data_IF_371319930196
#
_entry.id   IF_371319930196
#
_cell.length_a   1.000
_cell.length_b   1.000
_cell.length_c   1.000
_cell.angle_alpha   90.00
_cell.angle_beta   90.00
_cell.angle_gamma   90.00
#
_symmetry.space_group_name_H-M   'P 1'
#
loop_
_entity.id
_entity.type
_entity.pdbx_description
1 polymer ?
#
# COMPACT_ATOMS: atom_id res chain seq x y z
N UNK A 1 42.95 -13.84 -31.32
CA UNK A 1 42.63 -14.18 -30.03
C UNK A 1 41.64 -13.31 -29.61
N UNK A 2 40.50 -13.98 -29.76
CA UNK A 2 39.45 -13.75 -28.66
C UNK A 2 39.26 -12.16 -27.95
N UNK A 3 38.11 -11.87 -28.47
CA UNK A 3 37.79 -10.40 -28.11
C UNK A 3 37.23 -10.76 -25.74
N UNK A 4 37.50 -9.44 -25.62
CA UNK A 4 37.17 -9.53 -23.81
C UNK A 4 36.29 -8.55 -23.79
N UNK A 5 35.04 -8.14 -23.99
CA UNK A 5 33.98 -7.93 -23.73
C UNK A 5 33.67 -6.07 -23.26
N UNK A 6 33.00 -5.87 -23.57
CA UNK A 6 32.33 -4.44 -23.55
C UNK A 6 31.70 -4.24 -22.94
N UNK A 7 31.88 -4.20 -21.54
CA UNK A 7 31.02 -4.17 -19.91
C UNK A 7 29.75 -3.03 -20.74
N UNK A 8 28.70 -3.83 -20.42
CA UNK A 8 27.43 -3.58 -20.90
C UNK A 8 26.37 -2.29 -20.21
N UNK A 9 26.46 -1.65 -20.78
CA UNK A 9 25.47 -0.28 -20.58
C UNK A 9 23.91 -0.55 -20.65
N UNK A 10 23.67 -1.82 -20.93
CA UNK A 10 22.45 -2.32 -20.73
C UNK A 10 21.01 -2.27 -19.48
N UNK A 11 21.69 -1.93 -18.59
CA UNK A 11 21.31 -2.65 -17.03
C UNK A 11 19.80 -2.06 -16.58
N UNK A 12 19.69 -0.44 -17.26
CA UNK A 12 18.58 -0.42 -16.43
C UNK A 12 17.12 -0.42 -17.30
N UNK A 13 17.27 -1.03 -18.76
CA UNK A 13 15.68 -1.41 -19.16
C UNK A 13 15.95 -2.78 -18.88
N UNK A 14 16.43 -3.76 -18.87
CA UNK A 14 16.16 -5.01 -18.75
C UNK A 14 16.00 -4.90 -17.21
N UNK A 15 16.24 -4.30 -16.40
CA UNK A 15 15.99 -4.48 -14.93
C UNK A 15 14.46 -3.69 -14.38
N UNK A 16 14.44 -2.83 -15.21
CA UNK A 16 12.98 -2.11 -15.57
C UNK A 16 11.88 -3.66 -15.57
N UNK A 17 12.15 -3.89 -16.89
CA UNK A 17 11.36 -5.22 -17.25
C UNK A 17 11.17 -6.22 -16.53
N UNK A 18 12.18 -6.66 -15.90
CA UNK A 18 12.07 -7.73 -15.21
C UNK A 18 11.28 -7.41 -14.01
N UNK A 19 11.26 -5.98 -13.42
CA UNK A 19 10.30 -5.51 -12.23
C UNK A 19 9.19 -5.51 -12.69
N UNK A 20 9.15 -4.85 -13.71
CA UNK A 20 7.30 -4.89 -14.43
C UNK A 20 6.59 -6.56 -14.42
N UNK A 21 7.31 -7.54 -14.74
CA UNK A 21 7.20 -8.65 -14.80
C UNK A 21 6.92 -9.49 -13.39
N UNK A 22 7.82 -9.18 -12.50
CA UNK A 22 8.10 -9.69 -11.21
C UNK A 22 6.60 -8.86 -10.66
N UNK A 23 6.41 -7.45 -10.70
CA UNK A 23 5.16 -6.90 -10.27
C UNK A 23 3.50 -7.69 -11.32
N UNK A 24 4.05 -7.80 -12.26
CA UNK A 24 2.35 -8.08 -13.01
C UNK A 24 2.63 -9.81 -12.43
N UNK A 25 3.21 -10.66 -12.39
CA UNK A 25 3.12 -11.88 -12.10
C UNK A 25 2.61 -12.21 -10.31
N UNK A 26 3.10 -11.28 -9.78
CA UNK A 26 2.85 -10.92 -8.17
C UNK A 26 1.53 -10.80 -7.90
N UNK A 27 1.23 -9.60 -8.60
CA UNK A 27 -0.10 -8.65 -8.48
C UNK A 27 -1.30 -9.45 -9.53
N UNK A 28 -1.03 -10.45 -10.25
CA UNK A 28 -1.70 -11.55 -10.79
C UNK A 28 -1.91 -12.85 -10.14
N UNK A 29 -1.42 -13.17 -9.42
CA UNK A 29 -1.43 -14.22 -8.50
C UNK A 29 -2.21 -13.73 -7.61
N UNK A 30 -2.16 -12.33 -6.58
CA UNK A 30 -2.96 -11.44 -5.63
C UNK A 30 -4.54 -11.98 -6.33
N UNK A 31 -4.47 -11.89 -7.22
CA UNK A 31 -6.06 -11.93 -7.78
C UNK A 31 -6.66 -13.28 -7.87
N UNK A 32 -6.00 -14.16 -8.08
CA UNK A 32 -5.47 -15.74 -8.39
C UNK A 32 -5.78 -16.48 -7.69
N UNK A 33 -5.31 -16.47 -6.96
CA UNK A 33 -4.72 -17.66 -5.72
C UNK A 33 -4.29 -16.86 -4.39
N UNK A 34 -4.10 -18.16 -3.67
CA UNK A 34 -4.23 -18.01 -1.92
C UNK A 34 -2.82 -17.07 -1.61
N UNK A 35 -3.52 -16.36 -0.93
CA UNK A 35 -2.79 -14.87 -0.23
C UNK A 35 -1.73 -15.50 0.69
N UNK A 36 -0.23 -15.06 0.14
CA UNK A 36 0.84 -15.20 1.26
C UNK A 36 1.68 -14.04 1.68
N UNK A 37 2.53 -14.31 3.02
CA UNK A 37 2.94 -12.98 3.54
C UNK A 37 4.37 -12.95 2.37
N UNK A 38 4.97 -14.23 1.78
CA UNK A 38 6.18 -13.74 0.86
C UNK A 38 5.77 -13.01 -0.14
N UNK A 39 4.50 -13.47 -0.91
CA UNK A 39 3.80 -12.72 -1.74
C UNK A 39 3.21 -11.73 -2.19
N UNK A 40 3.28 -10.92 -0.71
CA UNK A 40 2.83 -9.71 -0.74
C UNK A 40 3.71 -8.47 -0.38
N UNK A 41 4.94 -9.44 0.00
CA UNK A 41 6.08 -8.57 0.38
C UNK A 41 6.75 -8.17 -1.04
N UNK A 42 6.71 -9.38 -1.81
CA UNK A 42 7.50 -9.33 -3.15
C UNK A 42 6.21 -8.75 -4.21
N UNK A 43 5.46 -7.98 -3.89
CA UNK A 43 4.76 -7.55 -4.57
C UNK A 43 4.69 -6.12 -4.28
N UNK A 44 5.38 -5.35 -3.23
CA UNK A 44 5.30 -4.32 -2.78
C UNK A 44 6.66 -4.31 -2.99
N UNK A 45 7.82 -4.74 -2.52
CA UNK A 45 8.98 -4.34 -2.90
C UNK A 45 9.22 -4.33 -4.62
N UNK A 46 8.83 -5.43 -5.58
CA UNK A 46 8.46 -4.86 -7.03
C UNK A 46 8.05 -3.59 -7.26
N UNK A 47 7.15 -3.25 -6.56
CA UNK A 47 6.59 -2.06 -7.17
C UNK A 47 7.39 -0.66 -6.27
N UNK A 48 8.18 -1.00 -5.28
CA UNK A 48 8.74 0.30 -4.45
C UNK A 48 9.72 0.42 -5.73
N UNK A 49 10.58 -0.69 -5.80
CA UNK A 49 11.76 -0.49 -6.94
C UNK A 49 11.22 0.16 -8.25
N UNK A 50 10.19 -0.84 -8.91
CA UNK A 50 9.99 0.05 -9.92
C UNK A 50 9.14 1.45 -10.23
N UNK A 51 8.85 2.15 -8.92
CA UNK A 51 8.50 3.27 -8.58
C UNK A 51 9.35 4.39 -8.49
N UNK A 52 10.74 3.94 -7.72
CA UNK A 52 11.44 4.21 -7.39
C UNK A 52 12.94 4.58 -9.22
N UNK A 53 12.79 3.26 -9.82
CA UNK A 53 13.41 3.52 -11.12
C UNK A 53 12.36 4.57 -11.95
N UNK A 54 11.15 4.31 -11.93
CA UNK A 54 10.19 5.43 -12.58
C UNK A 54 10.65 6.84 -12.24
N UNK A 55 10.40 7.24 -11.32
CA UNK A 55 10.88 8.69 -10.58
C UNK A 55 11.94 9.28 -10.95
N UNK A 56 13.22 8.23 -11.05
CA UNK A 56 14.52 8.91 -11.41
C UNK A 56 14.29 9.35 -13.27
N UNK A 57 13.63 8.28 -13.93
CA UNK A 57 13.62 8.65 -15.50
C UNK A 57 12.35 9.22 -16.00
N UNK A 58 11.13 9.57 -15.67
CA UNK A 58 9.70 10.05 -15.83
C UNK A 58 9.49 10.60 -14.71
N UNK A 59 8.42 11.95 -14.60
CA UNK A 59 7.56 12.40 -14.07
C UNK A 59 5.85 12.11 -14.28
N UNK A 60 5.67 11.54 -15.17
CA UNK A 60 4.94 11.28 -16.48
C UNK A 60 3.12 10.87 -14.82
N UNK A 61 2.38 11.69 -15.03
CA UNK A 61 1.24 11.61 -14.19
C UNK A 61 0.33 10.65 -14.22
N UNK A 62 0.54 10.67 -15.33
CA UNK A 62 -0.47 9.19 -15.48
C UNK A 62 0.41 7.56 -15.00
N UNK A 63 1.70 7.63 -14.90
CA UNK A 63 2.04 6.69 -14.54
C UNK A 63 2.61 6.48 -12.95
N UNK A 64 2.49 8.09 -12.29
CA UNK A 64 2.67 7.91 -11.01
C UNK A 64 0.99 7.44 -10.41
N UNK A 65 -0.01 7.75 -11.02
CA UNK A 65 -1.72 7.55 -10.91
C UNK A 65 -1.74 5.91 -11.21
N UNK A 66 -1.00 5.41 -11.65
CA UNK A 66 -1.03 3.90 -12.28
C UNK A 66 -0.54 3.29 -10.75
N UNK A 67 1.03 3.53 -10.63
CA UNK A 67 1.77 2.99 -9.29
C UNK A 67 0.84 3.04 -8.10
N UNK A 68 -0.10 4.19 -7.99
CA UNK A 68 -0.42 4.73 -6.67
C UNK A 68 -1.51 3.86 -6.04
N UNK A 69 -2.57 3.35 -7.86
CA UNK A 69 -3.73 2.68 -7.47
C UNK A 69 -3.07 0.87 -7.22
N UNK A 70 -1.84 0.56 -8.32
CA UNK A 70 -1.50 -0.81 -7.60
C UNK A 70 -0.98 -0.86 -6.23
N UNK A 71 0.24 0.40 -5.67
CA UNK A 71 -0.11 0.05 -4.17
C UNK A 71 -1.21 -0.15 -3.16
N UNK A 72 -2.08 0.51 -3.70
CA UNK A 72 -3.32 1.05 -2.86
C UNK A 72 -4.24 -0.61 -2.92
N UNK A 73 -4.01 -1.70 -4.55
CA UNK A 73 -4.48 -2.59 -4.55
C UNK A 73 -3.69 -3.67 -3.57
N UNK A 74 -2.39 -3.35 -4.21
CA UNK A 74 -1.24 -4.56 -2.87
C UNK A 74 -2.06 -4.69 -1.30
N UNK A 75 -1.93 -2.89 -0.90
CA UNK A 75 -2.46 -2.54 0.57
C UNK A 75 -3.65 -3.19 1.44
N UNK A 76 -4.73 -3.48 0.07
CA UNK A 76 -5.60 -3.85 0.73
C UNK A 76 -5.89 -5.21 0.31
N UNK A 77 -5.23 -5.88 -0.40
CA UNK A 77 -4.92 -7.52 -0.39
C UNK A 77 -4.25 -7.88 0.93
N UNK A 78 -3.37 -6.89 1.46
CA UNK A 78 -2.38 -7.33 2.36
C UNK A 78 -3.28 -6.98 4.15
N UNK A 79 -4.71 -6.01 3.93
CA UNK A 79 -5.59 -5.89 4.83
C UNK A 79 -6.32 -6.64 4.87
N UNK A 80 -6.88 -7.67 4.04
CA UNK A 80 -7.64 -9.44 4.06
C UNK A 80 -7.07 -10.43 4.42
N UNK A 81 -5.53 -9.93 4.06
CA UNK A 81 -5.06 -11.40 4.46
C UNK A 81 -4.42 -10.93 5.94
N UNK A 82 -4.47 -10.18 6.74
CA UNK A 82 -4.25 -10.10 7.66
C UNK A 82 -5.50 -10.02 8.99
N UNK A 83 -6.51 -10.15 8.45
CA UNK A 83 -7.88 -9.89 9.00
C UNK A 83 -7.82 -11.45 8.71
N UNK A 84 -7.52 -12.36 7.72
CA UNK A 84 -7.73 -14.03 8.00
C UNK A 84 -6.84 -14.57 8.80
N UNK A 85 -5.37 -13.99 9.08
CA UNK A 85 -4.03 -14.71 9.52
C UNK A 85 -3.46 -14.06 10.64
N UNK A 86 -3.58 -13.00 10.66
CA UNK A 86 -3.12 -12.31 12.16
C UNK A 86 -2.95 -13.16 13.21
N UNK A 87 -3.42 -13.91 13.12
CA UNK A 87 -3.56 -14.99 14.43
C UNK A 87 -2.38 -16.15 14.24
N UNK A 88 -1.82 -16.63 12.87
CA UNK A 88 -0.99 -17.43 13.34
C UNK A 88 0.53 -16.44 12.48
N UNK A 89 0.26 -15.23 12.57
CA UNK A 89 1.82 -14.27 12.44
C UNK A 89 2.07 -14.37 14.17
N UNK A 90 3.51 -14.60 13.95
CA UNK A 90 4.19 -14.22 15.17
C UNK A 90 4.71 -12.86 15.56
N UNK A 91 4.79 -12.19 16.82
CA UNK A 91 5.06 -10.80 16.91
C UNK A 91 6.52 -10.16 16.08
N UNK A 92 7.26 -10.70 15.65
CA UNK A 92 8.50 -10.16 14.68
C UNK A 92 7.50 -10.19 13.47
N UNK A 93 7.19 -11.04 12.79
CA UNK A 93 6.73 -11.37 11.93
C UNK A 93 5.11 -9.95 11.25
N UNK A 94 4.30 -9.41 12.20
CA UNK A 94 3.25 -8.83 12.82
C UNK A 94 3.86 -7.97 12.44
N UNK A 95 4.74 -7.34 13.46
CA UNK A 95 5.26 -6.26 13.58
C UNK A 95 6.00 -5.67 12.61
N UNK A 96 6.82 -6.61 11.37
CA UNK A 96 7.23 -6.24 10.30
C UNK A 96 6.08 -6.04 9.44
N UNK A 97 5.29 -6.55 9.17
CA UNK A 97 3.56 -6.70 8.72
C UNK A 97 3.16 -5.36 8.28
N UNK A 98 3.04 -5.04 9.52
CA UNK A 98 2.05 -3.70 9.93
C UNK A 98 3.16 -2.48 9.60
N UNK A 99 4.60 -1.98 9.51
CA UNK A 99 5.40 -1.69 9.51
C UNK A 99 5.84 -1.06 8.11
N UNK A 100 5.62 -2.46 7.09
CA UNK A 100 5.40 -2.74 5.48
C UNK A 100 4.27 -2.06 4.92
N UNK A 101 2.86 -2.16 5.73
CA UNK A 101 1.57 -2.35 4.73
C UNK A 101 0.90 -1.14 5.10
N UNK A 102 0.84 -1.03 6.61
CA UNK A 102 0.09 0.77 7.13
C UNK A 102 1.46 1.74 6.58
N UNK A 103 2.11 1.79 6.18
CA UNK A 103 2.81 2.92 5.83
C UNK A 103 1.88 4.09 4.77
N UNK A 104 1.30 3.65 3.91
CA UNK A 104 0.52 4.05 3.53
C UNK A 104 -0.72 5.27 4.22
N UNK A 105 -0.95 4.98 5.09
CA UNK A 105 -1.94 5.87 6.28
C UNK A 105 -0.89 6.67 6.99
N UNK A 106 0.54 7.09 6.63
CA UNK A 106 1.50 7.32 6.77
C UNK A 106 1.62 9.42 6.06
N UNK A 107 0.56 9.20 4.75
CA UNK A 107 0.07 9.70 3.68
C UNK A 107 -1.00 10.90 4.73
N UNK A 108 -1.65 10.37 5.92
CA UNK A 108 -2.46 11.61 6.44
C UNK A 108 -1.80 12.25 7.04
N UNK A 109 -2.57 13.41 6.87
CA UNK A 109 -1.80 14.35 8.11
C UNK A 109 -2.04 14.47 9.42
N UNK A 110 -0.44 14.10 10.06
CA UNK A 110 -0.59 14.34 11.44
C UNK A 110 -0.87 12.85 12.12
N UNK A 111 -0.35 11.62 10.85
CA UNK A 111 -0.24 10.53 11.46
C UNK A 111 1.13 10.14 11.44
N UNK A 112 1.16 9.67 12.90
CA UNK A 112 2.69 8.67 12.51
C UNK A 112 2.67 7.45 12.39
N UNK A 113 3.90 6.59 12.80
CA UNK A 113 3.59 5.21 12.64
C UNK A 113 2.97 4.40 13.61
N UNK A 114 2.86 4.53 14.84
CA UNK A 114 2.00 4.01 16.10
C UNK A 114 0.62 3.97 15.71
N UNK A 115 0.01 5.53 15.09
CA UNK A 115 -1.57 5.35 14.68
C UNK A 115 -1.88 4.95 13.68
N UNK A 116 -0.82 4.66 12.55
CA UNK A 116 -0.54 3.66 11.11
C UNK A 116 -0.99 2.74 11.51
N UNK A 117 -0.33 1.88 12.20
CA UNK A 117 -0.04 0.38 12.57
C UNK A 117 -1.69 0.05 13.05
N UNK A 118 -2.17 0.89 14.55
CA UNK A 118 -3.45 1.27 15.11
C UNK A 118 -5.25 1.16 13.72
N UNK A 119 -4.52 1.95 12.94
CA UNK A 119 -5.54 1.86 12.30
C UNK A 119 -5.65 0.68 11.49
N UNK A 120 -4.31 0.37 10.94
CA UNK A 120 -4.13 -0.70 10.15
C UNK A 120 -4.75 -1.61 10.44
N UNK A 121 -4.83 -2.21 11.92
CA UNK A 121 -5.15 -3.37 12.55
C UNK A 121 -6.47 -3.01 13.27
N UNK A 122 -7.08 -2.13 13.01
CA UNK A 122 -8.54 -1.88 13.27
C UNK A 122 -9.67 -1.97 11.69
N UNK A 123 -8.69 -2.64 10.65
CA UNK A 123 -9.13 -2.60 9.39
C UNK A 123 -9.29 -1.43 8.16
N UNK A 124 -8.40 -0.15 9.05
CA UNK A 124 -8.25 1.30 8.09
C UNK A 124 -7.09 0.77 7.68
N UNK A 125 -7.20 -0.02 5.97
CA UNK A 125 -6.02 -0.05 5.02
C UNK A 125 -5.18 0.89 4.63
N UNK A 126 -6.12 1.73 4.17
CA UNK A 126 -5.74 2.93 3.30
C UNK A 126 -6.43 4.41 3.79
N UNK A 127 -5.67 5.63 2.76
CA UNK A 127 -6.19 6.65 3.17
C UNK A 127 -7.60 7.00 2.51
N UNK A 128 -7.66 6.19 1.58
CA UNK A 128 -9.25 6.22 0.79
C UNK A 128 -10.19 5.46 1.37
N UNK A 129 -9.72 4.07 1.94
CA UNK A 129 -10.56 3.59 3.00
C UNK A 129 -10.90 4.50 4.07
N UNK A 130 -10.18 5.14 5.15
CA UNK A 130 -10.42 6.07 6.10
C UNK A 130 -11.32 7.10 5.71
N UNK A 131 -11.20 7.88 4.76
CA UNK A 131 -12.04 9.01 4.33
C UNK A 131 -13.42 8.15 4.09
N UNK A 132 -13.37 7.28 3.73
CA UNK A 132 -14.94 6.15 3.27
C UNK A 132 -15.72 6.17 4.02
N UNK A 133 -14.53 5.77 5.37
CA UNK A 133 -15.88 5.34 6.60
C UNK A 133 -16.88 6.59 7.47
N UNK A 134 -18.31 6.37 7.00
CA UNK A 134 -19.10 7.06 8.38
C UNK A 134 -18.11 7.67 9.59
N UNK A 135 -18.55 9.24 9.65
CA UNK A 135 -17.94 9.89 11.01
C UNK A 135 -18.09 9.17 12.50
N UNK A 136 -19.24 8.54 12.13
CA UNK A 136 -19.67 7.69 13.71
C UNK A 136 -19.17 6.48 13.45
N UNK A 137 -18.20 6.02 12.64
CA UNK A 137 -17.16 4.78 12.98
C UNK A 137 -16.03 5.28 13.07
N UNK A 138 -15.66 6.41 12.98
CA UNK A 138 -14.46 6.86 12.99
C UNK A 138 -14.43 7.00 14.38
N UNK A 139 -15.54 7.73 15.19
CA UNK A 139 -15.69 8.25 16.37
C UNK A 139 -15.18 7.00 17.18
N UNK A 140 -16.24 5.26 16.79
CA UNK A 140 -16.11 4.43 17.47
C UNK A 140 -14.53 3.51 17.23
N UNK A 141 -13.77 4.08 16.45
CA UNK A 141 -12.57 3.35 16.42
C UNK A 141 -11.62 3.09 18.08
N UNK A 142 -11.59 2.02 18.65
CA UNK A 142 -10.70 1.80 19.33
C UNK A 142 -9.65 2.30 19.56
N UNK A 143 -9.25 3.66 19.63
CA UNK A 143 -7.91 4.53 19.49
C UNK A 143 -7.89 5.39 20.77
N UNK A 144 -6.73 6.02 21.37
CA UNK A 144 -6.97 6.47 22.50
C UNK A 144 -7.72 8.12 22.23
N UNK A 145 -8.10 8.81 23.02
CA UNK A 145 -8.66 9.64 22.73
C UNK A 145 -8.18 10.51 22.47
N UNK A 146 -6.76 11.18 22.74
CA UNK A 146 -6.26 12.15 21.76
C UNK A 146 -5.67 11.75 20.56
N UNK A 147 -5.63 10.33 19.41
CA UNK A 147 -5.66 9.97 18.58
C UNK A 147 -7.25 10.45 18.07
N UNK A 148 -8.40 10.31 18.27
CA UNK A 148 -9.83 9.94 18.06
C UNK A 148 -10.10 11.69 17.87
N UNK A 149 -9.13 12.65 18.70
CA UNK A 149 -9.09 14.13 18.89
C UNK A 149 -8.86 14.29 17.64
N UNK A 150 -7.82 14.05 16.84
CA UNK A 150 -7.22 14.51 15.71
C UNK A 150 -7.75 14.25 14.62
N UNK A 151 -7.96 12.60 14.46
CA UNK A 151 -8.71 11.92 13.36
C UNK A 151 -9.84 12.50 13.00
N UNK A 152 -10.76 12.82 14.21
CA UNK A 152 -12.35 13.29 13.91
C UNK A 152 -12.30 14.42 13.01
N UNK A 153 -11.51 15.52 13.51
CA UNK A 153 -11.34 16.66 12.12
C UNK A 153 -10.98 16.45 11.02
N UNK A 154 -9.80 15.48 11.09
CA UNK A 154 -8.87 15.15 9.85
C UNK A 154 -9.95 14.51 8.80
N UNK A 155 -10.63 13.92 9.44
CA UNK A 155 -11.96 12.90 8.68
C UNK A 155 -12.99 14.07 7.80
N UNK A 156 -13.05 14.94 9.06
CA UNK A 156 -14.40 15.88 8.26
C UNK A 156 -13.37 17.03 7.16
N UNK A 157 -12.60 17.20 7.31
CA UNK A 157 -11.93 17.71 6.24
C UNK A 157 -11.64 17.07 4.66
N UNK A 158 -12.40 15.85 4.88
CA UNK A 158 -12.02 15.05 3.81
C UNK A 158 -12.77 15.87 2.21
N UNK A 159 -12.18 15.92 1.51
CA UNK A 159 -12.25 16.40 0.03
C UNK A 159 -14.00 15.83 -0.32
N UNK A 160 -15.38 16.43 -0.47
CA UNK A 160 -16.73 15.86 -0.63
C UNK A 160 -16.25 14.71 -1.89
N UNK A 161 -16.58 13.79 -1.38
CA UNK A 161 -16.41 12.47 -2.02
C UNK A 161 -17.31 12.67 -2.68
N UNK A 162 -17.93 13.03 -4.48
CA UNK A 162 -18.57 12.61 -4.76
C UNK A 162 -19.53 11.60 -4.02
N UNK A 163 -20.94 12.13 -4.01
CA UNK A 163 -21.79 11.10 -3.21
C UNK A 163 -22.39 10.82 -4.27
N UNK A 164 -21.37 9.25 -4.75
CA UNK A 164 -21.81 8.06 -5.90
C UNK A 164 -23.17 7.77 -5.40
N UNK A 165 -24.35 7.81 -5.76
CA UNK A 165 -25.34 7.61 -6.17
C UNK A 165 -26.10 6.70 -5.38
N UNK A 166 -26.89 7.41 -4.40
CA UNK A 166 -28.16 7.01 -4.15
C UNK A 166 -29.44 8.10 -4.50
N UNK A 167 -29.64 7.81 -6.07
CA UNK A 167 -30.81 7.63 -6.37
C UNK A 167 -31.24 6.43 -6.57
N UNK A 168 -32.34 5.92 -5.89
CA UNK A 168 -32.94 5.11 -5.82
C UNK A 168 -34.72 6.03 -6.01
#
# INVERSE_FOLDING_TARGET
MTAEQSQTTGLPVEQLRDTINTLIHTVTALLEGELTLDLLETALNSHDELRDQLTAHSRDSSTLAALQRIEQFITLQAGHYYQTASDDLDEQQNSRFLTLFARQLLALDGIGPATARQLFQLGVFTPKHFFALPPKEVAQLDLPAATLARLIPLHAQAPPLERFSETS
#
